data_IF_934721607138
#
_entry.id   IF_934721607138
#
_cell.length_a   1.000
_cell.length_b   1.000
_cell.length_c   1.000
_cell.angle_alpha   90.00
_cell.angle_beta   90.00
_cell.angle_gamma   90.00
#
_symmetry.space_group_name_H-M   'P 1'
#
loop_
_entity.id
_entity.type
_entity.pdbx_description
1 polymer ?
#
# COMPACT_ATOMS: atom_id res chain seq x y z
N UNK A 1 -2.78 10.94 -13.29
CA UNK A 1 -3.86 11.85 -12.79
C UNK A 1 -4.81 10.44 -12.46
N UNK A 2 -5.13 10.12 -11.27
CA UNK A 2 -6.43 8.59 -11.54
C UNK A 2 -7.36 8.84 -12.08
N UNK A 3 -8.19 8.41 -13.01
CA UNK A 3 -9.74 8.38 -13.42
C UNK A 3 -9.96 7.35 -13.27
N UNK A 4 -11.24 7.60 -12.15
CA UNK A 4 -12.35 6.35 -12.40
C UNK A 4 -13.82 7.14 -12.84
N UNK A 5 -14.07 5.44 -13.37
CA UNK A 5 -15.34 5.86 -14.39
C UNK A 5 -16.03 4.59 -14.04
N UNK A 6 -17.07 4.78 -13.52
CA UNK A 6 -18.64 3.56 -13.56
C UNK A 6 -19.10 3.38 -14.60
N UNK A 7 -19.09 2.27 -15.22
CA UNK A 7 -19.57 1.62 -16.65
C UNK A 7 -21.02 0.79 -15.76
N UNK A 8 -21.14 0.33 -15.23
CA UNK A 8 -22.68 -0.04 -14.28
C UNK A 8 -22.83 -0.56 -13.31
N UNK A 9 -23.65 0.65 -12.52
CA UNK A 9 -24.00 -0.05 -10.80
C UNK A 9 -24.84 -0.98 -11.56
N UNK A 10 -24.67 -1.73 -10.24
CA UNK A 10 -25.28 -3.15 -9.97
C UNK A 10 -25.89 -2.69 -8.74
N UNK A 11 -27.34 -2.23 -8.73
CA UNK A 11 -27.91 -1.94 -7.53
C UNK A 11 -27.38 -0.67 -6.75
N UNK A 12 -27.13 -0.36 -5.49
CA UNK A 12 -26.89 1.03 -4.85
C UNK A 12 -25.89 0.87 -4.53
N UNK A 13 -25.36 -0.04 -3.95
CA UNK A 13 -24.13 -0.45 -3.88
C UNK A 13 -22.74 -0.80 -4.31
N UNK A 14 -23.02 -1.96 -5.88
CA UNK A 14 -21.63 -2.67 -6.49
C UNK A 14 -21.30 -1.51 -7.58
N UNK A 15 -20.54 -1.05 -7.80
CA UNK A 15 -20.22 -0.28 -8.65
C UNK A 15 -18.68 -1.17 -9.88
N UNK A 16 -19.51 -1.62 -10.65
CA UNK A 16 -18.66 -1.97 -12.02
C UNK A 16 -17.72 -0.52 -12.92
N UNK A 17 -16.86 -1.01 -12.92
CA UNK A 17 -16.19 0.23 -13.37
C UNK A 17 -14.70 0.10 -13.61
N UNK A 18 -13.99 1.17 -13.95
CA UNK A 18 -12.24 1.00 -14.51
C UNK A 18 -12.04 2.28 -13.59
N UNK A 19 -10.92 2.17 -12.73
CA UNK A 19 -9.35 2.84 -12.95
C UNK A 19 -8.44 2.91 -14.05
N UNK A 20 -8.19 3.86 -14.40
CA UNK A 20 -7.27 4.50 -15.36
C UNK A 20 -5.86 5.05 -15.10
N UNK A 21 -4.73 4.71 -15.33
CA UNK A 21 -3.77 5.90 -14.83
C UNK A 21 -2.61 5.96 -16.21
N UNK A 22 -1.94 6.65 -16.10
CA UNK A 22 -0.87 7.04 -17.18
C UNK A 22 0.40 6.99 -16.12
N UNK A 23 1.14 5.97 -15.90
CA UNK A 23 2.53 5.94 -15.16
C UNK A 23 3.36 4.85 -16.52
N UNK A 24 4.95 6.14 -16.25
CA UNK A 24 5.97 5.56 -17.18
C UNK A 24 5.61 6.21 -18.56
N UNK A 25 4.76 6.35 -19.26
CA UNK A 25 3.87 6.23 -20.64
C UNK A 25 3.03 5.40 -20.98
N UNK A 26 2.79 4.41 -20.30
CA UNK A 26 1.94 3.35 -20.38
C UNK A 26 0.81 3.67 -19.46
N UNK A 27 -0.38 3.47 -20.52
CA UNK A 27 -1.72 3.39 -19.37
C UNK A 27 -1.96 2.27 -18.75
N UNK A 28 -1.97 2.30 -17.15
CA UNK A 28 -2.51 0.98 -16.48
C UNK A 28 -3.85 1.25 -16.06
N UNK A 29 -4.74 0.06 -15.99
CA UNK A 29 -6.00 0.14 -16.07
C UNK A 29 -6.45 -1.49 -14.88
N UNK A 30 -6.96 -1.31 -13.83
CA UNK A 30 -7.85 -1.92 -12.58
C UNK A 30 -9.63 -1.58 -12.61
N UNK A 31 -10.12 -3.32 -13.26
CA UNK A 31 -11.16 -2.98 -13.19
C UNK A 31 -11.69 -3.68 -11.79
N UNK A 32 -13.01 -2.59 -11.91
CA UNK A 32 -13.41 -2.99 -10.51
C UNK A 32 -15.05 -3.64 -10.51
N UNK A 33 -14.95 -4.72 -9.32
CA UNK A 33 -14.41 -4.83 -8.33
C UNK A 33 -13.06 -5.72 -8.81
N UNK A 34 -11.95 -5.69 -8.15
CA UNK A 34 -10.18 -6.22 -8.18
C UNK A 34 -10.20 -6.68 -7.13
N UNK A 35 -8.86 -7.52 -7.52
CA UNK A 35 -7.61 -7.12 -6.25
C UNK A 35 -6.31 -6.67 -6.80
N UNK A 36 -5.43 -7.18 -5.59
CA UNK A 36 -3.81 -6.71 -6.12
C UNK A 36 -3.25 -7.67 -6.31
N UNK A 37 -1.93 -7.96 -6.73
CA UNK A 37 -1.33 -9.09 -7.27
C UNK A 37 -0.11 -8.44 -5.69
N UNK A 38 -0.35 -9.56 -4.67
CA UNK A 38 0.15 -9.74 -3.65
C UNK A 38 1.75 -9.27 -3.38
N UNK A 39 2.40 -8.73 -2.97
CA UNK A 39 3.64 -8.94 -3.13
C UNK A 39 3.92 -9.00 -1.83
N UNK A 40 5.19 -9.61 -1.64
CA UNK A 40 6.17 -9.70 -0.30
C UNK A 40 7.57 -9.39 -0.41
N UNK A 41 7.99 -8.27 0.11
CA UNK A 41 8.90 -7.94 0.05
C UNK A 41 9.42 -7.32 -1.74
N UNK A 42 8.81 -7.05 -1.99
CA UNK A 42 8.59 -6.37 -3.49
C UNK A 42 8.38 -8.32 -4.27
N UNK A 43 8.42 -9.01 -4.00
CA UNK A 43 8.32 -10.62 -4.82
C UNK A 43 6.90 -10.89 -5.08
N UNK A 44 6.04 -11.52 -6.01
CA UNK A 44 5.46 -12.62 -6.10
C UNK A 44 5.95 -14.15 -4.98
N UNK A 45 5.14 -14.02 -3.44
CA UNK A 45 5.70 -15.00 -2.66
C UNK A 45 5.74 -16.69 -3.75
N UNK A 46 7.09 -17.12 -3.51
CA UNK A 46 7.45 -18.52 -4.52
C UNK A 46 7.64 -18.08 -5.72
N UNK A 47 6.99 -17.12 -6.56
CA UNK A 47 7.20 -16.92 -7.66
C UNK A 47 8.23 -16.10 -8.21
N UNK A 48 8.99 -16.97 -9.15
CA UNK A 48 10.17 -15.47 -9.78
C UNK A 48 9.07 -15.04 -11.06
N UNK A 49 9.51 -13.53 -11.58
CA UNK A 49 8.83 -13.50 -12.16
C UNK A 49 8.80 -13.56 -14.03
N UNK A 50 9.30 -14.89 -14.23
CA UNK A 50 9.06 -15.47 -15.33
C UNK A 50 7.91 -16.48 -15.88
N UNK A 51 7.89 -16.95 -14.22
CA UNK A 51 6.74 -17.91 -14.31
C UNK A 51 5.48 -17.31 -13.52
N UNK A 52 4.98 -16.06 -12.98
CA UNK A 52 3.92 -15.79 -12.16
C UNK A 52 3.52 -14.71 -13.58
N UNK A 53 4.20 -14.59 -14.42
CA UNK A 53 3.67 -13.72 -15.71
C UNK A 53 2.92 -14.63 -17.28
N UNK A 54 3.56 -16.08 -16.74
CA UNK A 54 2.20 -17.09 -17.66
C UNK A 54 1.03 -17.24 -17.17
N UNK A 55 0.96 -17.17 -15.43
CA UNK A 55 -0.70 -16.68 -15.42
C UNK A 55 -1.58 -15.75 -15.98
N UNK A 56 -2.65 -16.38 -16.63
CA UNK A 56 -3.41 -15.76 -17.24
C UNK A 56 -4.41 -15.03 -15.97
N UNK A 57 -4.71 -13.59 -16.02
CA UNK A 57 -5.51 -12.64 -15.82
C UNK A 57 -5.11 -12.37 -14.51
N UNK A 58 -3.79 -12.18 -14.85
CA UNK A 58 -2.86 -11.50 -13.33
C UNK A 58 -3.00 -10.15 -13.08
N UNK A 59 -3.00 -9.59 -12.07
CA UNK A 59 -3.74 -8.26 -11.59
C UNK A 59 -2.33 -7.41 -12.43
N UNK A 60 -2.69 -5.83 -13.18
CA UNK A 60 -2.10 -4.79 -13.91
C UNK A 60 -1.57 -3.82 -12.31
N UNK A 61 -2.09 -3.98 -11.42
CA UNK A 61 -1.60 -3.22 -10.15
C UNK A 61 -1.23 -4.32 -8.62
N UNK A 62 0.19 -3.82 -8.26
CA UNK A 62 0.62 -4.61 -6.98
C UNK A 62 0.55 -4.40 -6.06
N UNK A 63 0.39 -4.77 -4.74
CA UNK A 63 0.36 -4.54 -3.57
C UNK A 63 1.81 -4.40 -2.94
N UNK A 64 1.99 -3.41 -2.54
CA UNK A 64 3.53 -3.20 -1.41
C UNK A 64 3.07 -2.46 -0.49
N UNK A 65 4.13 -3.51 0.58
CA UNK A 65 4.23 -2.90 2.45
C UNK A 65 5.26 -1.16 2.04
N UNK A 66 4.99 -0.74 2.93
CA UNK A 66 5.67 0.65 3.76
C UNK A 66 6.52 -0.03 4.31
N UNK A 67 6.55 -1.42 5.25
CA UNK A 67 7.76 -1.47 5.82
C UNK A 67 8.85 -2.35 4.80
N UNK A 68 8.69 -3.01 4.04
CA UNK A 68 9.39 -3.29 2.92
C UNK A 68 10.66 -1.89 2.18
N UNK A 69 10.18 -0.50 2.33
CA UNK A 69 10.79 0.38 1.63
C UNK A 69 11.13 1.29 2.72
N UNK A 70 10.70 1.14 4.48
CA UNK A 70 11.71 1.53 4.99
C UNK A 70 12.93 0.95 5.68
N UNK A 71 13.12 0.12 5.75
CA UNK A 71 13.67 -1.49 5.26
C UNK A 71 15.24 -1.29 4.19
N UNK A 72 14.62 -1.09 3.36
CA UNK A 72 15.42 -0.39 2.10
C UNK A 72 15.56 0.44 1.27
N UNK A 73 16.05 1.84 2.52
CA UNK A 73 15.30 3.04 1.90
C UNK A 73 16.62 3.56 1.42
N UNK A 74 17.57 3.29 2.39
CA UNK A 74 19.12 3.61 1.75
C UNK A 74 19.23 3.48 0.13
N UNK A 75 19.05 1.62 -0.13
CA UNK A 75 19.03 1.41 -1.34
C UNK A 75 18.35 1.91 -2.23
N UNK A 76 16.82 1.77 -2.20
CA UNK A 76 15.86 2.15 -2.96
C UNK A 76 16.40 3.76 -3.61
N UNK A 77 16.88 4.08 -2.47
CA UNK A 77 17.17 5.83 -2.94
C UNK A 77 18.29 6.22 -3.64
N UNK A 78 19.43 5.13 -3.23
CA UNK A 78 20.46 4.53 -4.29
C UNK A 78 20.32 4.39 -6.01
N UNK A 79 19.23 3.76 -5.71
CA UNK A 79 18.69 2.91 -6.96
C UNK A 79 18.07 4.07 -7.85
N UNK A 80 17.01 4.73 -7.71
CA UNK A 80 16.85 5.56 -8.43
C UNK A 80 16.01 5.77 -8.88
N UNK A 81 15.10 4.48 -9.20
CA UNK A 81 13.86 4.17 -10.31
C UNK A 81 12.82 3.35 -9.65
N UNK A 82 12.62 3.81 -8.37
CA UNK A 82 11.60 3.29 -7.61
C UNK A 82 11.43 1.68 -7.28
N UNK A 83 9.98 1.45 -7.02
CA UNK A 83 9.71 0.12 -6.14
C UNK A 83 9.52 -0.54 -7.15
N UNK A 84 8.82 -0.56 -8.11
CA UNK A 84 8.17 -1.45 -9.29
C UNK A 84 9.64 -1.44 -9.76
N UNK A 85 11.01 -0.86 -10.15
CA UNK A 85 11.89 -1.04 -11.29
C UNK A 85 12.92 -2.41 -10.20
N UNK A 86 12.88 -1.85 -9.19
CA UNK A 86 13.62 -2.40 -7.98
C UNK A 86 12.86 -3.62 -7.56
N UNK A 87 12.00 -4.29 -8.19
CA UNK A 87 11.28 -4.79 -7.23
C UNK A 87 11.04 -6.08 -8.85
N UNK A 88 11.18 -5.58 -9.94
CA UNK A 88 11.01 -6.30 -11.49
C UNK A 88 9.37 -6.46 -11.40
N UNK A 89 8.88 -5.92 -11.16
CA UNK A 89 7.09 -5.89 -11.41
C UNK A 89 6.42 -5.35 -12.50
N UNK A 90 8.06 -5.08 -13.63
CA UNK A 90 7.77 -5.04 -15.42
C UNK A 90 6.72 -3.70 -15.08
N UNK A 91 5.58 -4.21 -15.77
CA UNK A 91 4.91 -2.51 -16.40
C UNK A 91 3.74 -2.13 -15.26
N UNK A 92 3.76 -3.26 -13.87
CA UNK A 92 2.94 -2.89 -13.05
C UNK A 92 2.66 -1.31 -12.39
N UNK A 93 1.59 -1.25 -11.96
CA UNK A 93 1.11 -0.04 -10.75
C UNK A 93 1.31 -0.53 -9.63
N UNK A 94 2.17 0.38 -8.77
CA UNK A 94 2.36 -0.43 -7.20
C UNK A 94 1.46 0.54 -6.80
N UNK A 95 0.95 -0.10 -5.75
CA UNK A 95 -0.18 0.48 -4.71
C UNK A 95 0.95 -0.01 -3.41
N UNK A 96 1.18 0.97 -2.72
CA UNK A 96 1.99 0.95 -1.28
C UNK A 96 0.86 1.61 -0.34
N UNK A 97 1.07 0.19 0.86
CA UNK A 97 0.39 0.38 2.13
C UNK A 97 0.88 0.68 3.26
N UNK A 98 0.33 0.70 4.40
CA UNK A 98 1.40 1.59 5.53
C UNK A 98 1.69 -0.02 6.23
N UNK A 99 0.84 -0.92 6.08
CA UNK A 99 1.09 -2.28 7.17
C UNK A 99 0.75 -3.47 5.78
N UNK A 100 1.21 -4.80 5.99
CA UNK A 100 1.43 -5.94 5.18
C UNK A 100 -0.10 -6.54 5.35
N UNK A 101 -1.06 -7.23 5.26
CA UNK A 101 -2.17 -7.76 5.54
C UNK A 101 -1.90 -8.71 6.10
N UNK A 102 -1.05 -9.49 5.98
CA UNK A 102 -0.49 -10.66 6.48
C UNK A 102 0.36 -10.59 7.91
N UNK A 103 0.66 -9.61 8.17
CA UNK A 103 1.15 -9.32 9.91
C UNK A 103 0.01 -8.58 10.57
N UNK A 104 -0.47 -9.30 11.21
CA UNK A 104 -1.19 -8.81 12.40
C UNK A 104 -0.54 -7.99 13.68
N UNK A 105 -0.27 -6.44 13.70
CA UNK A 105 -0.13 -6.23 14.83
C UNK A 105 -0.41 -7.00 16.11
N UNK A 106 0.51 -7.21 17.20
CA UNK A 106 -0.02 -7.89 18.14
C UNK A 106 0.27 -6.99 19.18
N UNK A 107 0.48 -5.37 19.42
CA UNK A 107 0.95 -4.56 19.89
C UNK A 107 0.32 -3.26 19.57
N UNK A 108 -0.63 -2.57 20.29
CA UNK A 108 -0.68 -1.04 19.88
C UNK A 108 0.69 0.27 19.82
N UNK A 109 0.34 0.63 18.54
CA UNK A 109 2.01 1.45 18.97
C UNK A 109 1.68 2.63 18.29
N UNK A 110 -0.11 3.18 17.95
CA UNK A 110 0.20 4.48 17.54
C UNK A 110 0.31 5.29 18.60
N UNK A 111 1.67 6.39 18.10
CA UNK A 111 1.95 7.59 18.62
C UNK A 111 1.32 8.67 18.59
N UNK A 112 1.29 9.72 18.92
CA UNK A 112 0.32 11.04 18.69
C UNK A 112 1.47 11.73 17.61
N UNK A 113 2.40 11.33 17.34
CA UNK A 113 3.38 11.80 16.33
C UNK A 113 4.30 11.55 15.77
N UNK A 114 3.50 9.69 15.64
CA UNK A 114 4.11 8.89 15.37
C UNK A 114 3.42 7.91 14.14
N UNK A 115 3.74 7.26 12.88
CA UNK A 115 3.06 6.53 12.21
C UNK A 115 3.95 4.92 12.46
N UNK A 116 3.07 3.91 12.98
CA UNK A 116 3.71 2.75 13.21
C UNK A 116 3.71 1.68 11.68
N UNK A 117 4.71 1.01 11.62
CA UNK A 117 5.41 0.49 10.32
C UNK A 117 5.84 -0.73 11.00
N UNK A 118 5.61 -2.00 10.66
CA UNK A 118 5.83 -3.43 10.43
C UNK A 118 6.78 -4.24 9.64
N UNK A 119 7.79 -4.32 10.02
CA UNK A 119 8.95 -4.78 9.01
C UNK A 119 9.50 -5.82 9.55
N UNK A 120 10.35 -6.66 9.08
CA UNK A 120 10.92 -8.02 9.14
C UNK A 120 11.76 -7.72 10.63
N UNK A 121 12.69 -6.72 10.88
CA UNK A 121 13.58 -5.98 12.12
C UNK A 121 12.39 -5.75 13.20
N UNK A 122 10.81 -6.07 13.11
CA UNK A 122 9.82 -5.25 13.90
C UNK A 122 9.64 -4.21 13.63
N UNK A 123 9.22 -3.55 15.10
CA UNK A 123 8.06 -2.30 14.72
C UNK A 123 9.27 -0.74 14.35
N UNK A 124 9.04 -0.03 13.62
CA UNK A 124 9.51 1.16 13.29
C UNK A 124 8.31 1.75 13.27
N UNK A 125 8.89 3.15 14.35
CA UNK A 125 8.15 4.33 14.13
C UNK A 125 8.27 5.73 13.36
N UNK A 126 7.80 5.52 12.29
CA UNK A 126 8.23 6.92 11.07
C UNK A 126 7.44 8.66 11.78
N UNK A 127 7.98 9.58 11.60
CA UNK A 127 7.52 10.53 11.22
C UNK A 127 7.07 10.82 10.03
N UNK A 128 6.06 11.61 9.87
CA UNK A 128 5.16 12.27 8.51
C UNK A 128 5.80 12.25 7.59
N UNK A 129 7.27 13.29 7.72
CA UNK A 129 8.64 13.41 7.25
C UNK A 129 8.81 12.30 6.45
N UNK A 130 9.74 10.99 7.48
CA UNK A 130 10.02 10.03 7.03
C UNK A 130 9.04 8.80 6.21
N UNK A 131 7.56 9.26 6.18
CA UNK A 131 6.93 8.45 5.84
C UNK A 131 6.75 9.20 4.34
N UNK A 132 6.60 10.07 4.08
CA UNK A 132 6.42 11.20 2.94
C UNK A 132 7.80 10.58 2.30
N UNK A 133 9.06 10.79 2.68
CA UNK A 133 10.07 10.71 1.66
C UNK A 133 10.38 9.62 1.58
N UNK A 134 9.83 8.07 2.43
CA UNK A 134 10.16 7.00 2.05
C UNK A 134 8.48 6.59 0.43
N UNK A 135 7.70 7.18 0.51
CA UNK A 135 6.90 7.46 -0.23
C UNK A 135 7.34 8.04 -1.61
N UNK A 136 7.80 8.93 -1.65
CA UNK A 136 8.84 9.04 -2.79
C UNK A 136 9.92 8.66 -3.23
N UNK A 137 10.72 8.36 -2.12
CA UNK A 137 11.82 6.88 -3.20
C UNK A 137 11.26 6.00 -3.47
N UNK A 138 10.00 5.19 -2.98
CA UNK A 138 9.22 3.58 -3.60
C UNK A 138 8.23 4.18 -4.81
N UNK A 139 8.26 5.74 -5.25
CA UNK A 139 7.59 6.39 -6.29
C UNK A 139 6.51 5.36 -6.64
N UNK A 140 5.38 5.08 -5.92
CA UNK A 140 4.48 4.11 -6.09
C UNK A 140 3.11 4.98 -7.39
N UNK A 141 2.15 3.66 -7.94
CA UNK A 141 1.60 4.65 -8.60
C UNK A 141 0.09 5.54 -7.66
N UNK A 142 0.34 4.65 -6.45
CA UNK A 142 -0.70 5.33 -4.91
C UNK A 142 -0.03 4.68 -4.15
N UNK A 143 -0.27 5.51 -3.03
CA UNK A 143 -0.24 5.14 -1.70
C UNK A 143 -1.21 5.08 -0.69
N UNK A 144 -1.36 4.49 0.65
CA UNK A 144 -2.11 4.72 1.52
C UNK A 144 -1.56 6.32 1.93
N UNK A 145 -2.32 7.09 2.55
CA UNK A 145 -1.83 8.39 3.89
C UNK A 145 -1.61 7.72 4.69
N UNK A 146 -1.02 8.11 5.65
CA UNK A 146 -0.76 7.32 6.72
C UNK A 146 -1.99 7.33 7.88
N UNK A 147 -2.46 6.58 8.49
CA UNK A 147 -3.86 6.24 9.06
C UNK A 147 -3.36 5.41 10.66
N UNK A 148 -4.09 5.79 11.19
CA UNK A 148 -4.49 5.10 12.57
C UNK A 148 -5.23 4.13 12.56
N UNK A 149 -4.98 2.63 11.66
CA UNK A 149 -5.80 1.55 11.36
C UNK A 149 -5.84 0.76 12.95
N UNK A 150 -5.29 1.09 14.27
CA UNK A 150 -5.31 0.03 15.62
C UNK A 150 -6.30 0.13 16.14
N UNK A 151 -7.17 0.93 15.92
CA UNK A 151 -8.70 1.02 16.49
C UNK A 151 -9.17 -0.65 17.34
N UNK A 152 -9.33 -1.39 16.49
CA UNK A 152 -9.69 -2.68 17.36
C UNK A 152 -8.84 -3.49 17.38
N UNK A 153 -7.16 -3.08 17.70
CA UNK A 153 -6.35 -3.64 18.05
C UNK A 153 -6.02 -4.26 19.29
N UNK A 154 -6.53 -3.64 20.54
CA UNK A 154 -6.43 -3.87 22.02
C UNK A 154 -8.10 -4.62 22.34
N UNK A 155 -8.96 -3.44 21.90
CA UNK A 155 -10.15 -3.81 22.00
C UNK A 155 -10.83 -4.46 21.64
N UNK A 156 -11.47 -5.80 21.69
CA UNK A 156 -12.63 -5.86 20.97
C UNK A 156 -13.73 -5.53 20.46
N UNK A 157 -13.82 -4.22 21.31
CA UNK A 157 -14.48 -2.76 20.94
C UNK A 157 -13.78 -1.49 21.31
N UNK A 158 -13.60 -0.76 20.49
CA UNK A 158 -12.60 -0.01 20.76
C UNK A 158 -14.03 1.12 21.78
N UNK A 159 -12.87 1.93 22.31
CA UNK A 159 -14.28 3.17 23.22
C UNK A 159 -14.01 4.30 22.16
N UNK A 160 -15.71 5.26 22.38
CA UNK A 160 -15.76 6.17 21.31
C UNK A 160 -14.32 7.08 21.41
N UNK A 161 -14.14 7.59 22.44
CA UNK A 161 -12.70 8.13 22.48
C UNK A 161 -11.67 8.05 22.02
N UNK A 162 -10.94 6.19 21.52
CA UNK A 162 -10.30 5.81 21.01
C UNK A 162 -10.82 6.06 19.12
N UNK A 163 -11.73 6.09 18.97
CA UNK A 163 -12.29 6.50 17.56
C UNK A 163 -11.91 7.39 17.50
N UNK A 164 -12.51 8.18 18.02
CA UNK A 164 -12.63 9.95 17.62
C UNK A 164 -11.02 10.43 17.92
N UNK A 165 -9.90 9.93 18.73
CA UNK A 165 -8.79 9.98 19.00
C UNK A 165 -7.41 9.47 17.33
N UNK A 166 -8.46 8.85 17.00
CA UNK A 166 -7.67 8.20 15.47
C UNK A 166 -8.37 8.77 13.95
N UNK A 167 -9.54 8.91 14.39
CA UNK A 167 -10.00 10.49 13.37
C UNK A 167 -9.02 11.40 12.87
N UNK A 168 -8.85 11.90 14.38
CA UNK A 168 -8.39 13.53 14.70
C UNK A 168 -6.81 13.15 14.46
N UNK A 169 -6.16 11.74 14.63
CA UNK A 169 -4.78 11.70 14.33
C UNK A 169 -4.51 11.39 12.87
N UNK A 170 -5.31 11.01 12.16
CA UNK A 170 -5.53 10.22 10.76
C UNK A 170 -5.77 11.76 9.87
N UNK A 171 -6.19 12.39 10.52
CA UNK A 171 -6.48 14.15 10.44
C UNK A 171 -5.38 15.11 10.15
N UNK A 172 -4.31 14.77 11.17
CA UNK A 172 -3.67 15.69 11.25
C UNK A 172 -1.97 15.30 10.89
N UNK A 173 -1.89 13.72 10.39
CA UNK A 173 -0.57 13.44 9.75
C UNK A 173 -0.45 14.11 8.50
#
# INVERSE_FOLDING_TARGET
MVKFSIVFPLGEYVRLGKLSEYTNHLQINLHTPACLLYTRYGSVPFLPPDIYEEIEQLPEFSFASMGYVVERKFVLMKFGKGLAEFAGLRKRGVVLFQSDPTHLATVAAVGKSSIPVWTTGGRLQLSVKEYSMCSKIASPTAFQAPTDNETFLLDVNPTMKRVKNSVIRTSGY
#
